data_IF_149231172763
#
_entry.id   IF_149231172763
#
_cell.length_a   1.000
_cell.length_b   1.000
_cell.length_c   1.000
_cell.angle_alpha   90.00
_cell.angle_beta   90.00
_cell.angle_gamma   90.00
#
_symmetry.space_group_name_H-M   'P 1'
#
loop_
_entity.id
_entity.type
_entity.pdbx_description
1 polymer ?
#
# COMPACT_ATOMS: atom_id res chain seq x y z
N UNK A 1 9.12 5.60 -21.41
CA UNK A 1 9.89 5.36 -20.11
C UNK A 1 10.92 3.93 -19.95
N UNK A 2 11.78 4.41 -19.36
CA UNK A 2 12.74 3.20 -19.00
C UNK A 2 12.94 3.82 -17.87
N UNK A 3 13.70 2.51 -17.02
CA UNK A 3 14.00 2.74 -15.36
C UNK A 3 15.45 4.00 -15.99
N UNK A 4 16.33 3.83 -17.03
CA UNK A 4 16.89 4.68 -17.20
C UNK A 4 16.11 6.22 -17.07
N UNK A 5 15.40 6.63 -18.00
CA UNK A 5 15.34 7.59 -17.92
C UNK A 5 14.55 7.98 -16.38
N UNK A 6 13.97 7.69 -15.70
CA UNK A 6 13.60 7.42 -14.58
C UNK A 6 14.47 7.93 -13.07
N UNK A 7 15.55 7.34 -13.44
CA UNK A 7 16.68 7.55 -12.52
C UNK A 7 17.43 8.86 -13.33
N UNK A 8 17.59 8.96 -14.34
CA UNK A 8 18.19 10.17 -14.79
C UNK A 8 17.55 11.67 -14.70
N UNK A 9 16.33 11.43 -14.14
CA UNK A 9 14.84 12.87 -14.00
C UNK A 9 14.72 12.79 -12.35
N UNK A 10 15.55 11.35 -11.22
CA UNK A 10 15.19 11.72 -10.18
C UNK A 10 16.85 11.36 -9.54
N UNK A 11 17.40 12.17 -9.05
CA UNK A 11 19.08 11.99 -8.68
C UNK A 11 19.17 11.51 -7.59
N UNK A 12 17.60 11.70 -6.43
CA UNK A 12 17.90 10.72 -5.62
C UNK A 12 17.58 9.44 -5.40
N UNK A 13 17.17 8.96 -6.40
CA UNK A 13 17.34 7.29 -6.95
C UNK A 13 18.66 6.58 -7.12
N UNK A 14 19.44 7.76 -7.93
CA UNK A 14 20.75 7.45 -7.90
C UNK A 14 22.11 7.00 -6.95
N UNK A 15 21.55 8.04 -6.28
CA UNK A 15 23.16 8.33 -5.24
C UNK A 15 22.87 6.65 -4.27
N UNK A 16 21.86 5.62 -4.06
CA UNK A 16 21.82 4.72 -3.52
C UNK A 16 22.27 3.89 -4.07
N UNK A 17 22.58 4.02 -5.52
CA UNK A 17 23.33 2.91 -6.07
C UNK A 17 24.64 2.87 -6.65
N UNK A 18 25.04 3.73 -6.65
CA UNK A 18 26.10 4.58 -6.46
C UNK A 18 27.69 3.63 -5.71
N UNK A 19 28.42 3.00 -7.17
CA UNK A 19 29.53 1.84 -6.04
C UNK A 19 28.85 0.79 -5.42
N UNK A 20 27.51 0.40 -5.82
CA UNK A 20 26.81 -0.81 -5.69
C UNK A 20 26.02 -1.51 -6.52
N UNK A 21 26.85 -2.70 -7.20
CA UNK A 21 25.96 -3.24 -8.26
C UNK A 21 24.87 -3.71 -7.66
N UNK A 22 23.82 -3.50 -8.90
CA UNK A 22 22.23 -4.36 -8.28
C UNK A 22 21.09 -4.23 -9.64
N UNK A 23 19.89 -4.29 -9.61
CA UNK A 23 19.20 -4.30 -10.32
C UNK A 23 17.99 -3.09 -9.98
N UNK A 24 17.48 -2.85 -10.74
CA UNK A 24 16.03 -1.64 -10.92
C UNK A 24 15.15 -2.90 -11.16
N UNK A 25 14.00 -3.24 -10.84
CA UNK A 25 12.69 -3.22 -11.41
C UNK A 25 11.36 -3.04 -10.88
N UNK A 26 10.48 -2.96 -11.41
CA UNK A 26 9.29 -2.35 -11.26
C UNK A 26 8.38 -3.32 -10.11
N UNK A 27 7.84 -2.72 -9.38
CA UNK A 27 7.07 -3.24 -8.74
C UNK A 27 5.63 -2.55 -8.24
N UNK A 28 4.22 -2.98 -8.58
CA UNK A 28 3.18 -2.75 -8.50
C UNK A 28 2.81 -1.20 -9.03
N UNK A 29 1.78 -0.67 -9.87
CA UNK A 29 1.70 0.01 -10.88
C UNK A 29 -0.03 -0.03 -10.81
N UNK A 30 0.00 1.49 -11.04
CA UNK A 30 -1.69 2.03 -10.43
C UNK A 30 -1.57 3.25 -11.07
N UNK A 31 -2.90 3.49 -11.74
CA UNK A 31 -3.65 4.49 -12.00
C UNK A 31 -3.94 5.20 -11.51
N UNK A 32 -4.22 6.96 -11.65
CA UNK A 32 -4.76 7.29 -10.61
C UNK A 32 -6.03 7.05 -10.84
N UNK A 33 -7.45 7.88 -10.29
CA UNK A 33 -8.66 7.64 -10.58
C UNK A 33 -9.50 8.29 -12.22
N UNK A 34 -8.56 9.51 -12.34
CA UNK A 34 -8.60 10.13 -13.56
C UNK A 34 -8.01 9.82 -14.50
N UNK A 35 -7.15 8.43 -14.47
CA UNK A 35 -6.18 7.99 -15.56
C UNK A 35 -5.33 9.03 -16.52
N UNK A 36 -4.49 9.95 -15.61
CA UNK A 36 -3.91 10.98 -16.01
C UNK A 36 -2.62 10.77 -15.52
N UNK A 37 -2.88 10.19 -14.15
CA UNK A 37 -0.92 9.84 -13.58
C UNK A 37 -0.85 8.53 -13.18
N UNK A 38 0.12 7.75 -13.81
CA UNK A 38 0.79 6.38 -12.66
C UNK A 38 1.33 6.74 -11.84
N UNK A 39 0.80 5.49 -11.23
CA UNK A 39 1.84 5.53 -9.87
C UNK A 39 2.76 4.19 -9.74
N UNK A 40 3.92 4.16 -9.34
CA UNK A 40 4.98 2.77 -9.96
C UNK A 40 5.59 2.84 -9.19
N UNK A 41 5.74 1.75 -7.96
CA UNK A 41 7.24 1.27 -7.04
C UNK A 41 8.32 1.01 -7.89
N UNK A 42 9.42 2.00 -7.97
CA UNK A 42 10.32 1.52 -8.33
C UNK A 42 11.19 0.69 -7.15
N UNK A 43 11.96 -0.14 -7.50
CA UNK A 43 12.21 -1.28 -6.37
C UNK A 43 14.21 -1.32 -7.08
N UNK A 44 15.04 -1.16 -6.51
CA UNK A 44 16.35 -1.46 -6.50
C UNK A 44 16.79 -2.80 -5.54
N UNK A 45 17.64 -3.08 -5.92
CA UNK A 45 18.05 -4.96 -5.20
C UNK A 45 19.56 -4.71 -5.40
N UNK A 46 20.41 -4.72 -4.16
CA UNK A 46 21.74 -4.82 -4.34
C UNK A 46 21.81 -6.48 -4.83
N UNK A 47 23.43 -6.73 -5.83
CA UNK A 47 23.28 -8.00 -6.23
C UNK A 47 24.17 -8.73 -5.41
N UNK A 48 24.91 -8.90 -4.33
CA UNK A 48 25.43 -9.13 -3.06
C UNK A 48 24.07 -9.50 -1.89
N UNK A 49 22.91 -9.12 -2.17
CA UNK A 49 21.47 -8.88 -1.31
C UNK A 49 20.46 -10.26 -1.76
N UNK A 50 21.17 -11.12 -2.77
CA UNK A 50 20.32 -12.06 -2.99
C UNK A 50 19.56 -13.31 -2.41
N UNK A 51 18.48 -13.34 -2.42
CA UNK A 51 17.45 -14.44 -1.71
C UNK A 51 17.19 -13.38 0.29
N UNK A 52 17.76 -12.21 0.36
CA UNK A 52 18.37 -11.79 1.87
C UNK A 52 16.92 -10.75 1.64
N UNK A 53 16.44 -10.42 2.82
CA UNK A 53 15.23 -9.64 2.88
C UNK A 53 15.40 -8.63 3.78
N UNK A 54 16.83 -8.54 4.01
CA UNK A 54 17.08 -7.27 4.89
C UNK A 54 16.74 -5.63 4.02
N UNK A 55 16.83 -4.70 4.56
CA UNK A 55 16.16 -3.23 4.15
C UNK A 55 17.29 -2.84 3.62
N UNK A 56 18.20 -2.72 4.42
CA UNK A 56 19.66 -2.46 3.43
C UNK A 56 20.35 -3.03 2.23
N UNK A 57 19.78 -3.89 1.75
CA UNK A 57 19.57 -4.56 0.09
C UNK A 57 18.80 -4.45 -0.86
N UNK A 58 17.66 -3.69 -0.40
CA UNK A 58 16.45 -3.48 -1.07
C UNK A 58 16.11 -1.58 -0.84
N UNK A 59 15.88 -0.77 -1.91
CA UNK A 59 15.50 0.29 -1.83
C UNK A 59 13.95 0.70 -2.75
N UNK A 60 13.17 1.12 -1.96
CA UNK A 60 12.14 0.95 -2.42
C UNK A 60 11.76 2.18 -2.64
N UNK A 61 11.30 3.20 -3.82
CA UNK A 61 10.99 4.54 -4.25
C UNK A 61 9.18 4.16 -4.74
N UNK A 62 8.47 5.25 -4.60
CA UNK A 62 6.74 5.73 -5.10
C UNK A 62 7.39 6.70 -5.89
N UNK A 63 7.51 5.89 -7.18
CA UNK A 63 7.38 7.24 -8.18
C UNK A 63 6.19 7.87 -9.18
N UNK A 64 5.75 8.80 -9.62
CA UNK A 64 4.69 9.14 -10.67
C UNK A 64 5.00 9.61 -11.82
N UNK A 65 4.10 9.36 -12.53
CA UNK A 65 4.01 10.67 -13.91
C UNK A 65 3.13 10.21 -14.72
N UNK A 66 2.78 11.31 -15.77
CA UNK A 66 1.80 11.68 -16.47
C UNK A 66 1.44 10.09 -17.43
N UNK A 67 0.56 10.34 -17.89
CA UNK A 67 0.19 9.03 -18.90
C UNK A 67 1.35 8.62 -19.72
N UNK A 68 1.47 9.65 -20.88
CA UNK A 68 2.90 9.73 -21.49
C UNK A 68 4.08 9.66 -21.26
N UNK A 69 4.07 9.01 -20.03
CA UNK A 69 5.96 9.32 -19.22
C UNK A 69 6.44 10.57 -18.60
N UNK A 70 5.98 11.49 -19.48
CA UNK A 70 6.40 12.89 -19.24
C UNK A 70 6.46 13.34 -17.42
N UNK A 71 6.81 14.45 -16.88
CA UNK A 71 6.60 15.05 -15.48
C UNK A 71 6.80 13.46 -14.33
N UNK A 72 8.11 13.23 -14.71
CA UNK A 72 8.32 12.15 -13.41
C UNK A 72 9.08 13.04 -12.04
N UNK A 73 8.10 12.03 -11.20
CA UNK A 73 8.30 12.36 -10.02
C UNK A 73 8.45 11.83 -8.84
N UNK A 74 8.61 12.37 -7.62
CA UNK A 74 9.61 11.31 -6.33
C UNK A 74 8.58 11.37 -5.27
N UNK A 75 7.48 11.07 -5.62
CA UNK A 75 6.34 10.62 -4.34
C UNK A 75 6.64 10.55 -3.24
N UNK A 76 8.01 9.12 -3.25
CA UNK A 76 8.05 8.96 -1.47
C UNK A 76 9.22 8.33 -2.09
N UNK A 77 10.38 9.02 -1.16
CA UNK A 77 12.25 8.44 -1.10
C UNK A 77 12.18 6.80 -0.34
N UNK A 78 13.21 6.10 -0.68
CA UNK A 78 13.04 5.24 0.09
C UNK A 78 13.96 5.19 1.35
N UNK A 79 14.52 6.20 1.53
CA UNK A 79 14.94 6.77 3.41
C UNK A 79 13.66 6.89 3.85
N UNK A 80 12.62 7.34 3.23
CA UNK A 80 11.45 7.23 4.11
C UNK A 80 10.18 5.63 4.04
N UNK A 81 10.64 4.86 3.27
CA UNK A 81 10.03 3.58 3.05
C UNK A 81 10.74 2.56 4.02
N UNK A 82 11.89 2.64 4.27
CA UNK A 82 12.84 1.82 4.93
C UNK A 82 12.51 1.73 6.57
N UNK A 83 12.13 2.72 6.57
CA UNK A 83 11.68 2.90 8.13
C UNK A 83 10.57 1.79 8.68
N UNK A 84 9.94 1.76 7.66
CA UNK A 84 8.66 0.80 7.76
C UNK A 84 7.79 1.43 6.91
N UNK A 85 7.56 0.29 5.36
CA UNK A 85 6.35 0.52 4.76
C UNK A 85 5.53 -0.01 3.61
N UNK A 86 4.55 -0.29 3.51
CA UNK A 86 4.14 -1.18 2.28
C UNK A 86 2.85 -0.42 1.70
N UNK A 87 1.77 -1.06 0.61
CA UNK A 87 0.80 -1.01 -0.41
C UNK A 87 0.76 0.40 -0.56
N UNK A 88 1.40 1.57 -0.97
CA UNK A 88 1.03 2.70 -1.52
C UNK A 88 -0.31 2.20 -2.49
N UNK A 89 -1.94 3.19 -2.36
CA UNK A 89 -2.91 3.51 -2.86
C UNK A 89 -2.78 4.90 -3.36
N UNK A 90 -3.48 5.23 -4.60
CA UNK A 90 -4.19 6.65 -5.27
C UNK A 90 -4.97 6.99 -3.88
N UNK A 91 -5.69 8.35 -3.12
CA UNK A 91 -6.79 8.80 -3.23
C UNK A 91 -7.58 9.06 -3.93
N UNK A 92 -9.00 9.03 -3.66
CA UNK A 92 -10.08 8.88 -4.72
C UNK A 92 -10.01 10.76 -5.30
N UNK A 93 -9.19 11.53 -4.44
CA UNK A 93 -8.70 13.18 -5.47
C UNK A 93 -7.72 13.20 -6.33
N UNK A 94 -6.87 11.57 -6.90
CA UNK A 94 -6.21 11.17 -7.59
C UNK A 94 -4.80 12.34 -7.49
N UNK A 95 -4.68 13.05 -6.55
CA UNK A 95 -3.65 13.54 -5.89
C UNK A 95 -2.92 13.46 -5.29
N UNK A 96 -2.99 12.64 -3.94
CA UNK A 96 -2.67 12.08 -2.78
C UNK A 96 -2.39 10.46 -2.92
N UNK A 97 -1.26 10.36 -2.24
CA UNK A 97 -1.26 8.66 -2.25
C UNK A 97 -1.25 8.39 -0.76
N UNK A 98 -1.92 7.39 -0.46
CA UNK A 98 -1.81 6.64 0.88
C UNK A 98 -1.07 5.69 1.09
N UNK A 99 -0.45 5.43 2.37
CA UNK A 99 0.39 4.33 2.40
C UNK A 99 0.64 4.21 3.89
N UNK A 100 0.87 2.56 4.31
CA UNK A 100 1.32 2.29 5.57
C UNK A 100 3.09 2.44 5.62
N UNK A 101 3.13 3.61 6.32
CA UNK A 101 4.82 4.15 6.89
C UNK A 101 5.11 4.30 8.72
N UNK A 102 6.10 3.87 8.96
CA UNK A 102 6.95 4.12 10.00
C UNK A 102 7.45 5.19 10.15
N UNK A 103 6.48 6.36 10.05
CA UNK A 103 6.91 8.00 10.23
C UNK A 103 8.01 7.91 11.30
N UNK A 104 7.28 7.62 12.82
CA UNK A 104 7.36 7.90 14.07
C UNK A 104 8.88 7.06 14.71
N UNK A 105 9.10 5.70 13.64
CA UNK A 105 9.63 4.70 14.90
C UNK A 105 9.07 3.69 15.53
N UNK A 106 7.94 4.02 15.75
CA UNK A 106 6.70 3.64 17.13
C UNK A 106 6.10 2.64 16.14
N UNK A 107 5.85 2.14 14.76
CA UNK A 107 5.19 1.06 14.17
C UNK A 107 4.37 1.93 13.04
N UNK A 108 3.89 1.40 12.30
CA UNK A 108 3.17 1.84 11.04
C UNK A 108 2.28 2.68 11.08
N UNK A 109 2.13 3.83 10.53
CA UNK A 109 0.45 4.28 10.75
C UNK A 109 0.06 4.60 8.99
N UNK A 110 -1.36 4.73 9.32
CA UNK A 110 -1.75 5.27 7.83
C UNK A 110 -1.27 7.36 7.55
N UNK A 111 -0.89 6.57 6.18
CA UNK A 111 0.06 7.68 5.80
C UNK A 111 -0.48 8.63 4.53
N UNK A 112 -0.56 10.01 4.31
CA UNK A 112 -1.03 10.82 3.18
C UNK A 112 0.38 11.63 2.42
N UNK A 113 0.37 11.62 1.00
CA UNK A 113 1.23 12.42 0.45
C UNK A 113 1.03 12.93 -0.90
N UNK A 114 1.05 14.21 -1.23
CA UNK A 114 0.99 14.34 -2.51
C UNK A 114 1.86 13.57 -4.05
N UNK A 115 1.26 13.33 -4.98
CA UNK A 115 2.25 12.85 -6.22
C UNK A 115 3.54 13.21 -6.38
N UNK A 116 3.81 14.44 -6.07
CA UNK A 116 5.47 14.94 -6.13
C UNK A 116 5.89 15.01 -4.70
N UNK A 117 5.65 14.20 -3.66
CA UNK A 117 6.56 14.04 -2.54
C UNK A 117 6.27 15.01 -1.32
N UNK A 118 5.35 16.31 -1.74
CA UNK A 118 4.79 17.09 -0.45
C UNK A 118 3.48 16.53 0.06
N UNK A 119 3.31 17.69 1.58
CA UNK A 119 2.29 17.41 2.34
C UNK A 119 2.24 15.82 2.84
N UNK A 120 3.73 15.28 3.41
CA UNK A 120 4.12 13.77 3.68
C UNK A 120 3.58 14.07 5.24
N UNK A 121 2.00 13.30 5.76
CA UNK A 121 1.71 13.30 7.15
C UNK A 121 1.00 12.04 7.43
N UNK A 122 1.33 11.67 8.56
CA UNK A 122 0.04 10.53 8.95
C UNK A 122 -1.51 11.15 9.12
N UNK A 123 -2.04 10.13 8.70
CA UNK A 123 -3.62 11.03 8.96
C UNK A 123 -4.33 10.56 10.18
N UNK A 124 -3.68 9.90 11.37
CA UNK A 124 -3.45 9.85 12.91
C UNK A 124 -2.41 9.44 13.05
N UNK A 125 -2.22 9.90 14.71
CA UNK A 125 -0.82 9.82 15.28
C UNK A 125 -1.49 8.74 16.02
N UNK A 126 -2.22 8.07 16.88
CA UNK A 126 -2.34 7.34 17.51
C UNK A 126 -2.79 5.85 16.76
N UNK A 127 -3.32 5.73 15.41
CA UNK A 127 -4.06 4.87 14.99
C UNK A 127 -2.70 3.71 14.59
N UNK A 128 -3.15 3.02 14.70
CA UNK A 128 -1.82 1.58 13.92
C UNK A 128 -2.27 1.48 12.22
N UNK A 129 -1.56 1.69 11.78
CA UNK A 129 -1.74 1.27 10.23
C UNK A 129 -1.67 -0.40 9.95
N UNK A 130 -1.73 -0.71 9.44
CA UNK A 130 -1.96 -2.36 8.70
C UNK A 130 -2.71 -2.57 7.52
N UNK A 131 -2.61 -3.75 6.98
CA UNK A 131 -3.60 -4.46 6.21
C UNK A 131 -3.38 -3.60 4.80
N UNK A 132 -4.28 -3.17 3.96
CA UNK A 132 -4.14 -3.10 2.35
C UNK A 132 -5.25 -1.60 2.48
N UNK A 133 -4.52 -0.32 2.78
CA UNK A 133 -5.42 0.37 2.87
C UNK A 133 -5.86 1.41 1.70
N UNK A 134 -6.95 1.95 1.61
CA UNK A 134 -7.78 2.55 0.36
C UNK A 134 -8.56 3.44 1.59
N UNK A 135 -8.40 5.33 0.98
CA UNK A 135 -9.25 6.45 1.76
C UNK A 135 -10.71 6.23 0.95
N UNK A 136 -11.65 6.36 1.21
CA UNK A 136 -13.18 7.65 0.91
C UNK A 136 -13.11 8.90 0.75
N UNK A 137 -13.88 9.15 0.23
CA UNK A 137 -14.02 10.34 -0.88
C UNK A 137 -14.30 11.60 0.28
N UNK A 138 -14.94 11.54 1.17
CA UNK A 138 -15.07 12.03 2.96
C UNK A 138 -13.89 12.27 3.51
N UNK A 139 -13.03 12.43 2.90
CA UNK A 139 -11.08 12.71 3.38
C UNK A 139 -11.24 12.09 5.21
N UNK A 140 -12.23 11.10 5.29
CA UNK A 140 -12.42 10.54 6.79
C UNK A 140 -12.21 9.28 7.35
N UNK A 141 -12.43 8.52 6.31
CA UNK A 141 -12.63 7.32 6.60
C UNK A 141 -11.56 6.56 5.83
N UNK A 142 -10.80 5.56 6.40
CA UNK A 142 -9.79 4.53 6.09
C UNK A 142 -10.32 3.18 6.13
N UNK A 143 -10.84 2.66 4.31
CA UNK A 143 -11.32 1.19 4.68
C UNK A 143 -9.66 0.33 4.18
N UNK A 144 -9.48 -0.90 5.42
CA UNK A 144 -8.15 -1.43 5.33
C UNK A 144 -8.66 -2.85 5.75
N UNK A 145 -7.77 -3.86 5.56
CA UNK A 145 -7.94 -5.39 6.40
C UNK A 145 -6.60 -5.43 7.36
N UNK A 146 -6.42 -7.11 7.71
CA UNK A 146 -5.79 -7.31 8.41
C UNK A 146 -4.74 -8.68 7.74
N UNK A 147 -3.72 -9.17 7.90
CA UNK A 147 -3.10 -9.73 7.68
C UNK A 147 -2.92 -10.87 8.92
N UNK A 148 -2.82 -12.12 8.83
CA UNK A 148 -3.35 -13.17 9.42
C UNK A 148 -2.48 -13.49 10.99
N UNK A 149 -1.30 -12.55 10.96
CA UNK A 149 -0.51 -12.38 12.36
C UNK A 149 0.04 -11.05 12.53
N UNK A 150 -0.95 -10.03 11.69
CA UNK A 150 -0.88 -8.96 12.43
C UNK A 150 -1.61 -8.45 13.85
N UNK A 151 -1.65 -7.25 14.27
CA UNK A 151 -2.27 -7.18 15.32
C UNK A 151 -3.98 -6.92 15.67
N UNK A 152 -4.55 -6.81 14.46
CA UNK A 152 -6.13 -6.60 14.87
C UNK A 152 -6.54 -8.34 14.14
N UNK A 153 -5.66 -9.79 13.66
CA UNK A 153 -6.31 -10.73 13.83
C UNK A 153 -6.56 -11.08 15.15
N UNK A 154 -7.40 -12.43 14.74
CA UNK A 154 -8.21 -12.89 15.48
C UNK A 154 -7.52 -14.13 16.76
N UNK A 155 -6.42 -14.63 15.43
CA UNK A 155 -5.66 -16.11 16.31
C UNK A 155 -6.45 -16.95 15.50
N UNK A 156 -7.71 -17.47 14.85
CA UNK A 156 -8.26 -18.03 14.67
C UNK A 156 -8.19 -18.32 12.76
N UNK A 157 -7.21 -17.92 12.43
CA UNK A 157 -7.70 -17.57 11.15
C UNK A 157 -8.38 -16.46 10.42
N UNK A 158 -8.94 -15.89 10.96
CA UNK A 158 -10.08 -14.79 10.56
C UNK A 158 -9.26 -13.59 11.01
N UNK A 159 -9.83 -12.81 10.02
CA UNK A 159 -9.32 -11.53 9.91
C UNK A 159 -10.23 -10.29 9.84
N UNK A 160 -10.32 -8.71 10.36
CA UNK A 160 -11.41 -8.39 10.08
C UNK A 160 -11.26 -7.31 8.93
N UNK A 161 -12.52 -6.97 8.26
CA UNK A 161 -12.25 -5.92 7.07
C UNK A 161 -12.60 -4.65 8.16
N UNK A 162 -11.82 -3.52 8.61
CA UNK A 162 -11.47 -2.11 8.74
C UNK A 162 -11.96 -0.95 8.63
N UNK A 163 -13.15 -0.52 9.33
CA UNK A 163 -13.24 1.08 8.25
C UNK A 163 -13.14 1.86 9.37
N UNK A 164 -12.51 2.90 9.41
CA UNK A 164 -11.47 3.33 10.54
C UNK A 164 -11.42 5.21 10.29
N UNK A 165 -12.13 5.86 11.19
CA UNK A 165 -12.29 7.34 11.00
C UNK A 165 -10.92 8.08 11.54
N UNK A 166 -10.70 8.24 10.57
CA UNK A 166 -8.75 9.16 10.81
C UNK A 166 -9.23 10.40 11.56
N UNK A 167 -10.40 10.92 11.96
CA UNK A 167 -10.74 12.06 12.47
C UNK A 167 -11.25 12.13 14.32
N UNK A 168 -11.84 11.09 14.83
CA UNK A 168 -12.14 10.70 15.66
C UNK A 168 -11.49 9.26 16.60
N UNK A 169 -10.42 8.72 15.54
CA UNK A 169 -9.73 7.54 16.31
C UNK A 169 -10.80 6.26 16.14
N UNK A 170 -11.85 6.17 16.00
CA UNK A 170 -12.75 5.05 16.08
C UNK A 170 -12.90 3.88 15.12
N UNK A 171 -12.75 2.95 15.26
CA UNK A 171 -12.42 1.99 14.47
C UNK A 171 -14.08 0.90 14.39
N UNK A 172 -14.27 0.89 13.14
CA UNK A 172 -16.04 -0.07 13.03
C UNK A 172 -15.31 -1.06 12.45
N UNK A 173 -15.96 -2.70 12.15
CA UNK A 173 -15.06 -3.74 12.00
C UNK A 173 -16.75 -3.98 10.69
N UNK A 174 -16.27 -4.15 9.51
CA UNK A 174 -17.71 -4.16 8.94
C UNK A 174 -17.10 -5.82 8.61
N UNK A 175 -16.76 -6.88 8.61
CA UNK A 175 -16.93 -8.06 8.69
C UNK A 175 -15.67 -8.79 9.72
N UNK A 176 -15.83 -9.62 9.83
CA UNK A 176 -15.19 -10.40 10.59
C UNK A 176 -14.75 -12.18 9.45
N UNK A 177 -13.91 -12.23 8.86
CA UNK A 177 -14.18 -13.10 7.72
C UNK A 177 -12.79 -14.26 7.71
N UNK A 178 -12.40 -15.37 7.66
CA UNK A 178 -11.64 -16.31 7.09
C UNK A 178 -10.69 -15.91 6.09
N UNK A 179 -9.29 -15.58 6.13
CA UNK A 179 -8.46 -15.38 5.62
C UNK A 179 -7.32 -16.08 5.43
N UNK A 180 -7.01 -17.65 6.45
CA UNK A 180 -6.08 -18.89 6.47
C UNK A 180 -6.63 -19.50 5.52
N UNK A 181 -6.21 -19.65 4.14
CA UNK A 181 -6.80 -20.61 2.87
C UNK A 181 -6.50 -22.41 4.24
N UNK A 182 -6.88 -23.06 3.27
CA UNK A 182 -6.90 -24.82 3.54
C UNK A 182 -5.08 -25.14 2.53
N UNK A 183 -4.77 -24.14 2.26
CA UNK A 183 -3.04 -24.35 1.63
C UNK A 183 -2.48 -22.97 1.44
N UNK A 184 -1.75 -22.57 1.98
CA UNK A 184 -1.13 -21.47 1.68
C UNK A 184 0.24 -21.19 0.65
N UNK A 185 0.91 -22.76 0.07
CA UNK A 185 1.95 -22.99 -0.62
C UNK A 185 3.30 -22.76 -0.02
N UNK A 186 4.27 -22.85 -1.11
CA UNK A 186 5.33 -22.19 -0.19
C UNK A 186 5.66 -20.90 -0.35
N UNK A 187 5.83 -20.11 0.63
CA UNK A 187 6.80 -18.62 0.95
C UNK A 187 5.24 -18.10 0.60
N UNK A 188 4.24 -18.72 1.44
CA UNK A 188 2.60 -17.95 1.68
C UNK A 188 2.35 -17.31 0.22
N UNK A 189 2.71 -18.38 -0.90
CA UNK A 189 2.18 -17.52 -2.34
C UNK A 189 1.24 -17.63 -2.50
N UNK A 190 -0.18 -18.68 -1.82
CA UNK A 190 -1.54 -18.54 -1.89
C UNK A 190 -2.26 -18.17 -0.87
N UNK A 191 -1.47 -17.25 0.02
CA UNK A 191 -1.99 -16.41 0.95
C UNK A 191 -3.20 -16.22 0.37
N UNK A 192 -4.13 -15.60 1.44
CA UNK A 192 -5.42 -15.03 0.87
C UNK A 192 -5.40 -13.04 1.64
N UNK A 193 -5.12 -11.88 0.69
CA UNK A 193 -4.81 -11.19 0.81
C UNK A 193 -6.21 -10.30 0.83
N UNK A 194 -7.27 -9.78 1.72
CA UNK A 194 -8.39 -9.22 1.75
C UNK A 194 -8.58 -8.72 0.43
N UNK A 195 -7.37 -7.15 0.40
CA UNK A 195 -7.77 -6.18 -0.72
C UNK A 195 -8.55 -5.63 -0.79
N UNK A 196 -9.20 -5.47 -0.09
CA UNK A 196 -10.57 -4.31 -0.23
C UNK A 196 -10.82 -3.16 -1.19
N UNK A 197 -11.23 -3.21 -2.34
CA UNK A 197 -11.08 -2.31 -3.72
C UNK A 197 -12.81 -1.66 -3.49
N UNK A 198 -12.63 -0.32 -3.66
CA UNK A 198 -14.22 0.67 -3.49
C UNK A 198 -14.64 0.56 -5.39
N UNK A 199 -15.87 0.42 -5.27
CA UNK A 199 -16.21 0.62 -7.06
C UNK A 199 -16.48 1.95 -7.29
N UNK A 200 -16.87 2.58 -8.55
CA UNK A 200 -16.79 3.88 -8.65
C UNK A 200 -17.70 4.52 -8.03
N UNK A 201 -19.03 4.44 -7.07
CA UNK A 201 -19.70 5.15 -6.73
C UNK A 201 -19.31 5.08 -5.09
N UNK A 202 -18.13 4.21 -4.99
CA UNK A 202 -17.95 4.31 -3.25
C UNK A 202 -18.90 3.94 -2.27
N UNK A 203 -19.86 2.91 -2.87
CA UNK A 203 -20.87 2.60 -2.01
C UNK A 203 -20.58 0.76 -2.12
N UNK A 204 -19.81 0.82 -2.80
CA UNK A 204 -19.49 -0.95 -3.06
C UNK A 204 -18.10 -1.39 -2.61
N UNK A 205 -17.57 -2.33 -2.27
CA UNK A 205 -16.18 -3.41 -1.93
C UNK A 205 -16.46 -4.07 -2.72
N UNK A 206 -15.36 -4.15 -3.54
CA UNK A 206 -14.59 -6.00 -3.44
C UNK A 206 -13.67 -6.61 -2.62
N UNK A 207 -13.68 -7.48 -2.54
CA UNK A 207 -12.92 -8.10 -1.59
C UNK A 207 -12.79 -9.31 -1.56
N UNK A 208 -11.20 -10.58 -1.14
CA UNK A 208 -11.10 -11.62 -1.16
C UNK A 208 -11.24 -12.19 0.69
N UNK A 209 -11.65 -13.62 0.56
CA UNK A 209 -11.62 -14.11 1.69
C UNK A 209 -12.06 -15.74 1.59
N UNK A 210 -11.40 -16.16 2.58
CA UNK A 210 -11.71 -17.78 2.11
C UNK A 210 -12.65 -18.56 3.34
N UNK A 211 -13.66 -18.25 3.60
CA UNK A 211 -14.67 -19.75 3.68
C UNK A 211 -14.29 -20.67 3.43
N UNK A 212 -14.16 -21.37 4.46
CA UNK A 212 -14.00 -23.46 4.37
C UNK A 212 -12.83 -23.45 4.08
N UNK A 213 -11.77 -22.35 4.64
CA UNK A 213 -10.26 -22.31 3.40
C UNK A 213 -10.09 -21.95 2.04
N UNK A 214 -11.12 -21.94 1.16
CA UNK A 214 -11.29 -21.75 -0.05
C UNK A 214 -11.52 -20.46 -0.54
N UNK A 215 -10.22 -19.94 -1.42
CA UNK A 215 -10.48 -18.62 -1.92
C UNK A 215 -11.79 -17.91 -2.53
N UNK A 216 -12.03 -16.79 -2.39
CA UNK A 216 -13.48 -16.96 -3.20
C UNK A 216 -13.65 -14.60 -2.96
N UNK A 217 -14.40 -14.55 -4.37
CA UNK A 217 -14.30 -12.91 -4.35
C UNK A 217 -15.63 -12.80 -3.96
N UNK A 218 -15.60 -11.50 -2.97
CA UNK A 218 -17.30 -11.37 -2.56
C UNK A 218 -17.38 -9.80 -2.72
N UNK A 219 -18.62 -9.37 -3.22
CA UNK A 219 -18.65 -8.05 -3.11
C UNK A 219 -19.58 -7.52 -1.80
N UNK A 220 -19.47 -6.75 -1.14
CA UNK A 220 -20.48 -6.12 -0.31
C UNK A 220 -20.49 -4.08 -0.40
N UNK A 221 -22.46 -4.35 -0.03
CA UNK A 221 -23.18 -3.07 -0.30
C UNK A 221 -23.02 -2.25 1.06
N UNK A 222 -22.45 -0.70 0.98
CA UNK A 222 -22.37 -0.10 2.40
C UNK A 222 -23.16 0.59 1.98
N UNK A 223 -23.87 1.12 0.99
CA UNK A 223 -25.17 1.89 0.91
C UNK A 223 -25.58 3.18 2.25
N UNK A 224 -25.86 2.03 3.29
CA UNK A 224 -26.69 2.02 4.64
C UNK A 224 -25.72 2.09 5.77
N UNK A 225 -24.19 2.03 5.20
CA UNK A 225 -23.16 2.18 6.84
C UNK A 225 -21.95 3.44 6.51
N UNK A 226 -22.08 3.41 4.86
CA UNK A 226 -21.17 5.22 4.95
C UNK A 226 -21.97 6.42 4.60
#
# INVERSE_FOLDING_TARGET
MSFAEIVDELPEMRRPLEGHPGALYGFHVKWNPQGTRLMFVVRWRRADGFGRREGAFRKNHVVTMNADGSDIRLALPAGVWAKGGHHPNWCPDGEHIIQNLNLFGTGLRFASYRYDGTDLRALHADIPGGGHPTLHPDNRHVLTDAYTREYAAFGDGTTPLRWINVRSGEEMMLARMRTTPLVEGPMDCLRVDPHPAWDRSFCRIVFNTCPEGRRRVFIADLTASV
#
